data_IF_604478682314
#
_entry.id   IF_604478682314
#
_cell.length_a   1.000
_cell.length_b   1.000
_cell.length_c   1.000
_cell.angle_alpha   90.00
_cell.angle_beta   90.00
_cell.angle_gamma   90.00
#
_symmetry.space_group_name_H-M   'P 1'
#
loop_
_entity.id
_entity.type
_entity.pdbx_description
1 polymer ?
#
# COMPACT_ATOMS: atom_id res chain seq x y z
N UNK A 1 -4.61 -14.54 4.99
CA UNK A 1 -4.53 -13.84 5.06
C UNK A 1 -6.30 -13.75 5.79
N UNK A 2 -6.60 -12.69 6.74
CA UNK A 2 -8.08 -12.40 6.58
C UNK A 2 -8.41 -12.27 4.95
N UNK A 3 -9.51 -12.70 4.39
CA UNK A 3 -9.56 -11.87 2.84
C UNK A 3 -10.75 -10.99 3.23
N UNK A 4 -10.49 -9.42 2.88
CA UNK A 4 -11.39 -8.68 2.36
C UNK A 4 -12.10 -8.44 1.22
N UNK A 5 -12.85 -9.41 1.29
CA UNK A 5 -13.41 -9.64 -0.26
C UNK A 5 -14.12 -8.78 -0.68
N UNK A 6 -14.02 -7.19 -0.09
CA UNK A 6 -14.45 -6.07 -1.37
C UNK A 6 -13.00 -5.43 -2.56
N UNK A 7 -11.75 -6.34 -1.57
CA UNK A 7 -10.70 -6.01 -2.25
C UNK A 7 -10.17 -7.21 -3.55
N UNK A 8 -11.18 -8.34 -3.40
CA UNK A 8 -11.05 -9.26 -5.00
C UNK A 8 -11.61 -7.94 -6.05
N UNK A 9 -10.41 -8.33 -7.17
CA UNK A 9 -10.15 -7.64 -8.37
C UNK A 9 -9.77 -6.36 -8.05
N UNK A 10 -9.70 -5.80 -6.89
CA UNK A 10 -8.72 -4.38 -6.49
C UNK A 10 -7.03 -4.73 -6.80
N UNK A 11 -6.16 -3.61 -7.14
CA UNK A 11 -5.49 -3.62 -7.43
C UNK A 11 -4.14 -3.12 -5.91
N UNK A 12 -4.88 -3.21 -4.73
CA UNK A 12 -4.52 -3.20 -3.75
C UNK A 12 -4.53 -3.81 -2.20
N UNK A 13 -3.89 -3.81 -1.46
CA UNK A 13 -4.02 -4.25 -0.34
C UNK A 13 -3.16 -3.56 0.96
N UNK A 14 -3.03 -3.89 2.33
CA UNK A 14 -2.15 -3.52 3.45
C UNK A 14 -2.11 -4.96 3.99
N UNK A 15 -0.93 -4.25 4.69
CA UNK A 15 -0.93 -5.62 5.89
C UNK A 15 -0.56 -4.34 6.64
N UNK A 16 -0.31 -4.57 8.47
CA UNK A 16 -0.38 -3.94 9.84
C UNK A 16 1.26 -5.05 10.46
N UNK A 17 2.34 -4.36 10.45
CA UNK A 17 3.98 -5.09 10.50
C UNK A 17 3.76 -4.77 12.34
N UNK A 18 4.10 -4.99 13.20
CA UNK A 18 4.50 -4.88 14.78
C UNK A 18 5.97 -5.64 14.68
N UNK A 19 6.85 -4.80 15.20
CA UNK A 19 8.20 -5.69 15.22
C UNK A 19 8.43 -5.20 16.54
N UNK A 20 8.14 -6.26 17.39
CA UNK A 20 8.77 -6.17 19.19
C UNK A 20 10.57 -4.93 18.86
N UNK A 21 10.79 -5.13 20.38
CA UNK A 21 12.34 -4.67 20.47
C UNK A 21 13.37 -5.74 20.10
N UNK A 22 13.92 -5.84 18.94
CA UNK A 22 15.14 -6.38 18.78
C UNK A 22 14.78 -7.55 17.66
N UNK A 23 13.36 -7.78 16.79
CA UNK A 23 13.12 -8.62 16.22
C UNK A 23 13.33 -8.26 14.86
N UNK A 24 13.74 -9.39 13.82
CA UNK A 24 13.60 -9.50 12.03
C UNK A 24 12.77 -10.09 11.90
N UNK A 25 12.08 -9.50 10.58
CA UNK A 25 11.99 -10.10 9.47
C UNK A 25 12.58 -10.67 8.64
N UNK A 26 12.16 -12.24 8.48
CA UNK A 26 13.54 -12.66 7.80
C UNK A 26 13.16 -12.38 5.85
N UNK A 27 14.37 -12.70 5.33
CA UNK A 27 14.82 -12.49 3.79
C UNK A 27 13.35 -12.96 3.50
N UNK A 28 12.85 -12.16 2.67
CA UNK A 28 11.52 -13.07 1.76
C UNK A 28 11.25 -11.75 0.53
N UNK A 29 10.36 -12.06 -0.22
CA UNK A 29 9.94 -11.70 -1.33
C UNK A 29 8.01 -11.47 -1.67
N UNK A 30 8.03 -10.65 -2.21
CA UNK A 30 6.67 -10.48 -3.00
C UNK A 30 6.82 -10.74 -4.16
N UNK A 31 6.12 -12.16 -4.92
CA UNK A 31 6.20 -12.19 -6.58
C UNK A 31 5.33 -11.18 -6.91
N UNK A 32 4.01 -11.18 -6.67
CA UNK A 32 2.96 -10.18 -7.05
C UNK A 32 2.89 -8.75 -6.87
N UNK A 33 3.32 -8.41 -6.23
CA UNK A 33 3.04 -6.27 -5.59
C UNK A 33 4.86 -6.17 -5.41
N UNK A 34 4.73 -4.99 -6.00
CA UNK A 34 5.70 -3.86 -4.91
C UNK A 34 5.26 -3.91 -3.56
N UNK A 35 6.04 -3.19 -2.57
CA UNK A 35 5.81 -3.10 -1.18
C UNK A 35 5.89 -2.03 -0.68
N UNK A 36 5.36 -0.81 -0.34
CA UNK A 36 5.56 0.61 0.23
C UNK A 36 5.30 0.43 1.96
N UNK A 37 6.50 -0.12 2.68
CA UNK A 37 6.31 0.66 4.03
C UNK A 37 5.88 1.83 4.40
N UNK A 38 5.62 2.52 4.88
CA UNK A 38 5.44 3.72 5.87
C UNK A 38 5.15 3.12 7.35
N UNK A 39 6.49 4.20 8.05
CA UNK A 39 6.87 3.84 9.10
C UNK A 39 5.87 4.89 10.53
N UNK A 40 4.98 4.13 11.21
CA UNK A 40 3.78 4.95 11.84
C UNK A 40 4.58 5.32 13.06
N UNK A 41 5.73 4.26 13.68
CA UNK A 41 6.08 5.03 14.86
C UNK A 41 7.71 3.74 15.35
N UNK A 42 8.75 4.28 15.58
CA UNK A 42 10.03 3.85 16.13
C UNK A 42 10.83 3.80 14.94
N UNK A 43 12.09 2.68 15.05
CA UNK A 43 13.03 2.65 14.01
C UNK A 43 13.33 1.46 13.50
N UNK A 44 13.17 1.51 12.05
CA UNK A 44 13.29 0.08 11.23
C UNK A 44 14.43 -0.08 10.37
N UNK A 45 15.56 -0.76 10.93
CA UNK A 45 16.29 -1.32 9.74
C UNK A 45 16.17 -2.54 8.27
N UNK A 46 16.04 -1.75 7.33
CA UNK A 46 15.77 -2.41 6.47
C UNK A 46 17.07 -2.54 5.06
N UNK A 47 17.13 -3.65 4.45
CA UNK A 47 17.80 -4.51 4.07
C UNK A 47 17.52 -5.04 2.40
N UNK A 48 17.87 -4.69 1.58
CA UNK A 48 17.67 -5.17 0.30
C UNK A 48 18.50 -5.95 -0.91
N UNK A 49 18.72 -6.88 -1.59
CA UNK A 49 19.72 -6.61 -2.21
C UNK A 49 19.43 -6.90 -3.94
N UNK A 50 20.23 -5.97 -4.29
CA UNK A 50 19.98 -5.74 -5.83
C UNK A 50 20.45 -6.67 -6.39
N UNK A 51 20.01 -6.20 -7.99
CA UNK A 51 20.59 -7.38 -8.92
C UNK A 51 21.78 -7.70 -9.35
N UNK A 52 23.02 -6.97 -8.81
CA UNK A 52 24.28 -7.06 -8.59
C UNK A 52 24.87 -7.61 -7.46
N UNK A 53 23.71 -8.13 -6.57
CA UNK A 53 23.95 -9.07 -5.18
C UNK A 53 24.90 -7.88 -4.36
N UNK A 54 24.48 -6.68 -4.30
CA UNK A 54 24.95 -6.16 -3.42
C UNK A 54 23.95 -5.14 -2.49
N UNK A 55 24.11 -5.72 -1.02
CA UNK A 55 23.03 -5.36 -0.22
C UNK A 55 23.07 -3.63 -0.39
N UNK A 56 22.07 -3.44 0.27
CA UNK A 56 21.44 -2.30 0.09
C UNK A 56 20.76 -1.77 1.91
N UNK A 57 21.98 -1.14 2.58
CA UNK A 57 21.48 -0.59 3.99
C UNK A 57 20.25 0.69 3.59
N UNK A 58 19.75 0.44 4.58
CA UNK A 58 18.58 2.26 4.99
C UNK A 58 18.25 1.96 6.08
N UNK A 59 18.02 2.96 7.44
CA UNK A 59 17.05 3.34 8.32
C UNK A 59 16.36 4.00 8.27
N UNK A 60 14.83 4.15 8.18
CA UNK A 60 13.86 3.96 8.63
C UNK A 60 13.36 4.55 9.91
N UNK A 61 13.37 5.77 9.84
CA UNK A 61 12.73 6.74 10.61
C UNK A 61 10.77 6.80 10.77
N UNK A 62 10.61 7.55 11.61
CA UNK A 62 9.60 7.77 11.92
C UNK A 62 8.32 8.82 10.64
N UNK A 63 7.76 8.27 9.87
CA UNK A 63 7.33 9.09 8.82
C UNK A 63 7.76 9.16 7.98
N UNK A 64 8.91 7.51 7.67
CA UNK A 64 9.68 7.75 6.44
C UNK A 64 9.02 6.42 5.85
N UNK A 65 9.72 6.64 4.64
CA UNK A 65 8.77 5.38 3.30
C UNK A 65 9.75 4.71 2.46
N UNK A 66 9.66 3.32 2.30
CA UNK A 66 10.86 2.89 1.08
C UNK A 66 10.11 2.50 0.68
N UNK A 67 10.32 1.78 -0.80
CA UNK A 67 9.65 0.83 -2.03
C UNK A 67 10.55 -0.08 -1.99
N UNK A 68 10.52 -1.22 -1.86
CA UNK A 68 10.78 -2.73 -2.43
C UNK A 68 10.10 -3.21 -3.98
N UNK A 69 11.02 -3.27 -5.17
CA UNK A 69 10.36 -3.50 -6.01
C UNK A 69 9.85 -5.09 -6.05
N UNK A 70 9.01 -5.11 -7.02
CA UNK A 70 8.41 -6.68 -7.01
C UNK A 70 8.98 -7.95 -7.33
N UNK A 71 9.28 -8.94 -6.13
CA UNK A 71 10.68 -9.63 -6.80
C UNK A 71 11.21 -9.59 -6.03
N UNK A 72 11.89 -8.56 -5.08
CA UNK A 72 13.04 -8.16 -4.36
C UNK A 72 13.13 -8.83 -3.24
N UNK A 73 14.75 -9.55 -2.97
CA UNK A 73 14.47 -10.15 -1.86
C UNK A 73 14.97 -8.80 -0.74
N UNK A 74 14.00 -8.69 0.74
CA UNK A 74 14.41 -7.84 1.15
C UNK A 74 13.93 -8.40 2.73
N UNK A 75 14.61 -7.48 3.94
CA UNK A 75 14.56 -7.87 5.21
C UNK A 75 14.63 -7.13 6.15
N UNK A 76 13.44 -6.61 7.38
CA UNK A 76 13.55 -5.79 8.21
C UNK A 76 13.82 -6.60 9.37
N UNK A 77 14.37 -5.40 10.54
CA UNK A 77 14.92 -5.63 11.21
C UNK A 77 14.90 -4.15 12.50
N UNK A 78 14.30 -4.69 13.59
CA UNK A 78 13.90 -4.25 14.60
C UNK A 78 15.23 -3.47 15.56
N UNK A 79 16.15 -2.87 15.65
CA UNK A 79 17.65 -2.84 16.33
C UNK A 79 17.59 -2.38 17.40
N UNK A 80 16.60 -1.44 17.59
CA UNK A 80 15.82 -0.65 19.09
C UNK A 80 15.73 -2.28 19.92
N UNK A 81 16.27 -1.86 21.08
CA UNK A 81 16.44 -3.29 22.08
C UNK A 81 15.32 -3.58 23.10
N UNK A 82 14.44 -2.04 23.20
CA UNK A 82 14.12 -1.39 23.98
C UNK A 82 12.32 -1.49 23.63
N UNK A 83 12.07 -0.70 22.12
CA UNK A 83 10.95 -0.04 21.80
C UNK A 83 10.41 -1.17 20.70
N UNK A 84 8.97 -1.10 20.39
CA UNK A 84 8.19 -1.32 19.40
C UNK A 84 8.75 -0.62 18.30
N UNK A 85 8.55 -1.29 17.09
CA UNK A 85 8.14 -0.37 15.93
C UNK A 85 6.97 -0.59 15.04
N UNK A 86 6.33 -0.07 14.50
CA UNK A 86 4.65 -0.27 13.78
C UNK A 86 5.24 0.52 12.37
N UNK A 87 5.01 -0.35 11.34
CA UNK A 87 4.71 -0.23 10.23
C UNK A 87 3.45 -0.56 9.71
N UNK A 88 3.10 0.45 8.81
CA UNK A 88 1.54 0.16 7.85
C UNK A 88 2.36 -0.18 6.13
N UNK A 89 1.95 -0.79 5.60
CA UNK A 89 2.62 -1.42 4.00
C UNK A 89 1.59 -1.72 3.29
N UNK A 90 1.44 -1.01 1.98
CA UNK A 90 0.68 -0.70 1.32
C UNK A 90 1.15 -1.38 0.05
N UNK A 91 0.52 -2.18 -0.88
CA UNK A 91 0.86 -3.12 -2.14
C UNK A 91 0.08 -2.74 -2.98
N UNK A 92 0.43 -2.84 -3.98
CA UNK A 92 0.08 -2.95 -5.76
C UNK A 92 -0.76 -4.15 -5.92
N UNK A 93 -1.21 -5.01 -5.49
CA UNK A 93 -1.69 -6.22 -5.31
C UNK A 93 -3.03 -6.55 -4.48
N UNK A 94 -4.35 -6.88 -4.59
CA UNK A 94 -4.80 -7.34 -3.51
C UNK A 94 -4.73 -8.61 -2.99
N UNK A 95 -3.29 -9.51 -3.58
CA UNK A 95 -2.59 -10.39 -3.16
C UNK A 95 -1.27 -10.45 -3.69
N UNK A 96 -0.65 -9.83 -2.76
CA UNK A 96 0.94 -9.97 -2.88
C UNK A 96 1.99 -10.97 -2.90
N UNK A 97 0.95 -12.03 -2.68
CA UNK A 97 1.37 -13.43 -1.65
C UNK A 97 3.08 -13.00 -1.14
N UNK A 98 3.77 -13.82 -0.15
CA UNK A 98 5.11 -13.92 0.60
C UNK A 98 5.56 -15.05 0.28
N UNK A 99 7.07 -15.01 0.00
CA UNK A 99 8.31 -16.00 -0.42
C UNK A 99 8.73 -16.05 0.86
N UNK A 100 9.26 -17.04 2.33
CA UNK A 100 10.44 -16.79 2.98
C UNK A 100 11.63 -17.80 2.44
N UNK A 101 12.56 -16.80 1.99
CA UNK A 101 13.80 -17.47 1.43
C UNK A 101 14.15 -18.69 2.49
N UNK A 102 14.21 -18.42 3.76
CA UNK A 102 14.89 -19.32 4.07
C UNK A 102 14.44 -20.67 4.38
N UNK A 103 12.75 -20.56 4.17
CA UNK A 103 11.98 -21.56 4.63
C UNK A 103 11.71 -22.53 2.82
N UNK A 104 11.45 -21.75 1.89
CA UNK A 104 11.47 -21.95 0.15
C UNK A 104 13.10 -22.49 -0.09
N UNK A 105 14.00 -22.57 0.58
CA UNK A 105 15.33 -22.75 0.22
C UNK A 105 15.57 -23.82 0.93
N UNK A 106 15.26 -23.84 2.69
CA UNK A 106 15.53 -25.20 3.36
C UNK A 106 15.01 -25.91 3.64
N UNK A 107 13.75 -25.82 3.49
CA UNK A 107 12.96 -26.69 4.40
C UNK A 107 11.84 -27.43 2.83
N UNK A 108 12.87 -27.30 2.12
CA UNK A 108 11.81 -28.38 0.88
C UNK A 108 12.45 -29.82 0.67
N UNK A 109 12.29 -30.67 -0.10
CA UNK A 109 13.07 -32.11 0.07
C UNK A 109 13.50 -32.04 -1.04
N UNK A 110 14.53 -30.74 -1.62
CA UNK A 110 15.49 -30.78 -2.27
C UNK A 110 17.45 -31.35 -1.41
N UNK A 111 17.73 -32.42 -1.99
CA UNK A 111 18.58 -33.44 -1.46
C UNK A 111 20.07 -32.71 -0.96
N UNK A 112 20.55 -32.82 0.27
CA UNK A 112 21.42 -32.08 1.28
C UNK A 112 22.70 -32.33 0.53
N UNK A 113 22.56 -33.13 -0.61
CA UNK A 113 24.35 -33.11 -1.46
C UNK A 113 24.37 -31.85 -2.66
N UNK A 114 22.96 -31.66 -3.29
CA UNK A 114 22.74 -30.19 -4.17
C UNK A 114 22.70 -29.24 -3.59
N UNK A 115 22.60 -29.00 -2.34
CA UNK A 115 22.53 -27.80 -1.14
C UNK A 115 23.64 -27.37 -0.86
N UNK A 116 24.94 -28.86 -0.23
CA UNK A 116 26.00 -28.80 -0.11
C UNK A 116 26.88 -28.06 -1.57
N UNK A 117 26.39 -28.59 -2.64
CA UNK A 117 27.17 -28.28 -3.94
C UNK A 117 27.09 -27.01 -4.30
N UNK A 118 25.77 -26.22 -4.19
CA UNK A 118 24.83 -25.12 -4.44
C UNK A 118 25.54 -23.98 -3.67
N UNK A 119 26.05 -24.29 -2.12
CA UNK A 119 26.23 -23.42 -1.30
C UNK A 119 27.59 -23.73 -1.02
N UNK A 120 28.39 -24.35 -1.46
CA UNK A 120 29.50 -24.40 -1.44
C UNK A 120 30.18 -24.67 0.24
N UNK A 121 29.31 -25.41 0.56
CA UNK A 121 29.23 -25.61 2.43
C UNK A 121 29.16 -27.52 2.72
N UNK A 122 29.30 -27.58 3.84
CA UNK A 122 29.30 -28.98 4.18
C UNK A 122 27.56 -29.53 4.35
N UNK A 123 27.17 -30.85 4.08
CA UNK A 123 26.00 -31.47 4.61
C UNK A 123 25.93 -30.97 6.29
N UNK A 124 26.57 -30.79 6.96
CA UNK A 124 26.71 -30.58 8.34
C UNK A 124 26.12 -29.03 8.72
N UNK A 125 26.38 -28.51 7.94
CA UNK A 125 25.95 -26.92 7.76
C UNK A 125 24.47 -26.96 7.31
N UNK A 126 23.91 -27.27 6.22
CA UNK A 126 22.84 -27.83 6.04
C UNK A 126 22.06 -27.88 6.62
N UNK A 127 22.14 -29.25 7.01
CA UNK A 127 21.19 -30.10 8.26
C UNK A 127 20.74 -29.10 9.28
N UNK A 128 22.05 -28.11 10.27
CA UNK A 128 21.89 -27.25 10.98
C UNK A 128 21.19 -25.99 10.79
N UNK A 129 21.35 -25.75 9.47
CA UNK A 129 20.19 -24.78 8.97
C UNK A 129 18.94 -25.44 9.03
N UNK A 130 18.63 -26.29 8.45
CA UNK A 130 17.23 -27.08 7.95
C UNK A 130 17.04 -26.85 9.86
N UNK A 131 17.55 -27.61 10.40
CA UNK A 131 17.32 -28.08 12.35
C UNK A 131 16.92 -26.95 12.85
N UNK A 132 17.39 -25.61 12.67
CA UNK A 132 16.95 -24.61 13.90
C UNK A 132 15.74 -24.18 13.22
N UNK A 133 15.52 -24.27 11.72
CA UNK A 133 14.08 -23.56 11.08
C UNK A 133 13.07 -24.40 11.47
N UNK A 134 13.47 -25.30 11.87
CA UNK A 134 12.08 -26.66 11.56
C UNK A 134 11.35 -26.54 10.43
N UNK A 135 10.43 -27.60 11.03
CA UNK A 135 8.85 -27.35 10.35
C UNK A 135 7.77 -26.16 10.14
N UNK A 136 8.61 -25.26 10.33
CA UNK A 136 8.01 -23.21 10.91
C UNK A 136 7.86 -23.18 9.52
N UNK A 137 6.48 -22.80 9.14
CA UNK A 137 5.75 -21.93 8.27
C UNK A 137 6.40 -20.37 8.36
N UNK A 138 6.53 -19.94 7.31
CA UNK A 138 6.80 -17.96 7.44
C UNK A 138 6.10 -17.49 8.47
N UNK A 139 5.49 -18.06 8.34
CA UNK A 139 4.34 -17.27 9.54
C UNK A 139 4.40 -18.46 10.72
N UNK A 140 5.17 -19.27 10.97
CA UNK A 140 5.68 -20.17 12.39
C UNK A 140 7.07 -19.38 12.83
N UNK A 141 7.78 -18.98 11.71
CA UNK A 141 9.16 -17.73 11.85
C UNK A 141 8.67 -16.58 12.87
N UNK A 142 7.63 -16.04 11.77
CA UNK A 142 7.12 -14.71 11.87
C UNK A 142 6.44 -14.66 13.87
N UNK A 143 6.20 -15.41 14.14
CA UNK A 143 5.44 -15.91 15.62
C UNK A 143 5.79 -15.82 16.56
N UNK A 144 7.20 -17.33 16.14
CA UNK A 144 7.95 -17.45 17.45
C UNK A 144 9.29 -16.37 17.30
N UNK A 145 8.83 -15.18 16.50
CA UNK A 145 9.96 -13.74 16.68
C UNK A 145 9.21 -12.79 17.21
N UNK A 146 7.94 -12.93 18.46
CA UNK A 146 7.53 -12.07 18.93
C UNK A 146 6.56 -11.35 18.03
N UNK A 147 6.55 -11.38 16.61
CA UNK A 147 5.92 -10.40 15.84
C UNK A 147 4.78 -10.34 15.58
N UNK A 148 4.21 -9.80 16.32
CA UNK A 148 2.26 -9.87 16.15
C UNK A 148 1.60 -9.20 15.12
N UNK A 149 1.03 -10.41 14.76
CA UNK A 149 0.27 -10.24 13.19
C UNK A 149 -0.82 -10.46 13.90
N UNK A 150 -1.86 -9.57 14.23
CA UNK A 150 -3.17 -9.27 14.50
C UNK A 150 -3.88 -10.21 13.11
N UNK A 151 -4.65 -11.04 13.23
CA UNK A 151 -5.67 -11.59 12.36
C UNK A 151 -5.61 -12.55 10.84
N UNK A 152 -4.38 -13.92 11.83
CA UNK A 152 -3.96 -14.69 10.93
C UNK A 152 -4.43 -16.29 11.06
N UNK A 153 -5.46 -16.95 10.50
CA UNK A 153 -5.90 -17.70 10.61
C UNK A 153 -4.87 -18.84 10.04
N UNK A 154 -5.01 -20.07 10.68
CA UNK A 154 -4.40 -21.47 10.48
C UNK A 154 -4.99 -22.11 9.43
N UNK A 155 -4.30 -22.42 7.98
CA UNK A 155 -5.10 -23.24 7.34
C UNK A 155 -4.88 -23.01 5.92
N UNK A 156 -3.09 -23.43 5.41
CA UNK A 156 -3.39 -23.29 3.93
C UNK A 156 -2.33 -24.67 3.84
N UNK A 157 -3.12 -26.01 4.13
CA UNK A 157 -2.82 -27.35 3.13
C UNK A 157 -3.72 -27.89 2.09
N UNK A 158 -3.49 -27.48 0.62
CA UNK A 158 -4.26 -28.01 -0.34
C UNK A 158 -3.58 -29.12 -0.92
N UNK A 159 -4.14 -30.35 -0.67
CA UNK A 159 -4.06 -31.74 -1.12
C UNK A 159 -4.22 -31.76 -2.57
N UNK A 160 -3.29 -32.26 -3.50
CA UNK A 160 -3.80 -31.77 -5.19
C UNK A 160 -3.28 -33.57 -5.46
N UNK A 161 -4.39 -34.60 -5.84
CA UNK A 161 -4.47 -35.50 -6.72
C UNK A 161 -5.73 -35.17 -7.98
N UNK A 162 -5.15 -34.88 -8.81
CA UNK A 162 -5.84 -35.13 -10.38
C UNK A 162 -5.13 -34.48 -11.42
N UNK A 163 -4.98 -35.46 -12.40
CA UNK A 163 -4.46 -35.02 -13.92
C UNK A 163 -5.50 -34.07 -14.39
N UNK A 164 -5.27 -33.05 -15.01
CA UNK A 164 -5.92 -32.25 -16.45
C UNK A 164 -5.36 -32.05 -17.43
N UNK A 165 -6.01 -32.08 -18.96
CA UNK A 165 -5.96 -32.02 -19.65
C UNK A 165 -5.70 -30.31 -20.44
N UNK A 166 -4.93 -29.83 -20.89
CA UNK A 166 -4.74 -28.19 -20.66
C UNK A 166 -5.25 -27.86 -22.16
N UNK A 167 -6.11 -27.12 -22.26
CA UNK A 167 -6.73 -26.00 -23.47
C UNK A 167 -6.04 -24.83 -22.96
N UNK A 168 -5.17 -24.34 -23.87
CA UNK A 168 -5.26 -22.96 -23.97
C UNK A 168 -6.54 -21.98 -25.05
N UNK A 169 -6.83 -21.39 -24.04
CA UNK A 169 -7.81 -19.97 -24.34
C UNK A 169 -7.15 -18.86 -23.41
N UNK A 170 -6.35 -17.78 -24.84
CA UNK A 170 -5.83 -16.74 -24.38
C UNK A 170 -6.62 -16.06 -23.97
N UNK A 171 -7.66 -15.49 -22.87
CA UNK A 171 -8.20 -14.60 -22.22
C UNK A 171 -7.37 -13.78 -22.10
N UNK A 172 -7.98 -12.63 -22.72
CA UNK A 172 -6.76 -11.35 -22.24
C UNK A 172 -7.88 -10.46 -21.16
N UNK A 173 -7.56 -10.74 -20.14
CA UNK A 173 -8.01 -9.99 -18.67
C UNK A 173 -7.32 -8.86 -18.86
N UNK A 174 -8.48 -7.76 -18.74
CA UNK A 174 -8.20 -6.29 -18.35
C UNK A 174 -7.58 -6.32 -17.15
N UNK A 175 -5.80 -6.09 -16.92
CA UNK A 175 -5.82 -5.43 -15.55
C UNK A 175 -5.66 -4.14 -15.28
N UNK A 176 -6.31 -3.98 -14.63
CA UNK A 176 -6.74 -3.06 -13.81
C UNK A 176 -5.90 -2.04 -13.25
N UNK A 177 -4.65 -2.08 -13.44
CA UNK A 177 -3.03 -1.13 -13.03
C UNK A 177 -1.86 -0.40 -13.90
N UNK A 178 -0.73 -0.05 -13.52
CA UNK A 178 -0.23 0.29 -14.07
C UNK A 178 0.29 -1.10 -15.13
N UNK A 179 0.83 -0.98 -16.13
CA UNK A 179 1.81 -1.60 -16.85
C UNK A 179 3.21 -2.16 -15.75
N UNK A 180 3.29 -3.27 -16.09
CA UNK A 180 4.25 -3.99 -15.48
C UNK A 180 5.58 -3.79 -16.40
N UNK A 181 7.15 -3.40 -15.91
CA UNK A 181 7.96 -2.89 -15.83
C UNK A 181 8.90 -3.76 -16.28
N UNK A 182 9.16 -4.18 -17.44
CA UNK A 182 10.91 -5.28 -17.84
C UNK A 182 11.99 -5.05 -16.88
N UNK A 183 11.82 -4.11 -16.33
CA UNK A 183 13.78 -4.23 -15.60
C UNK A 183 12.83 -4.31 -14.16
N UNK A 184 13.65 -4.19 -13.11
CA UNK A 184 13.67 -3.60 -11.13
C UNK A 184 12.45 -3.22 -11.24
N UNK A 185 13.17 -1.83 -11.48
CA UNK A 185 12.87 -0.46 -11.28
C UNK A 185 13.26 0.64 -12.69
N UNK A 186 12.36 1.80 -12.43
CA UNK A 186 12.98 2.79 -13.82
C UNK A 186 13.59 4.21 -13.13
N UNK A 187 14.67 4.13 -13.40
CA UNK A 187 15.11 5.37 -13.46
C UNK A 187 14.85 6.94 -13.93
N UNK A 188 14.84 8.01 -13.19
CA UNK A 188 14.28 9.21 -14.30
C UNK A 188 16.38 9.59 -14.53
N UNK A 189 16.08 10.23 -15.97
CA UNK A 189 17.17 10.46 -16.30
C UNK A 189 18.84 10.96 -16.08
N UNK A 190 18.28 11.91 -14.91
CA UNK A 190 18.84 12.91 -13.84
C UNK A 190 19.59 12.03 -12.59
N UNK A 191 19.30 10.55 -12.74
CA UNK A 191 20.15 9.55 -11.52
C UNK A 191 21.07 8.67 -12.28
N UNK A 192 21.99 9.07 -11.68
CA UNK A 192 23.38 8.04 -12.14
C UNK A 192 23.56 7.14 -11.20
N UNK A 193 23.69 7.71 -9.84
CA UNK A 193 23.93 6.49 -8.68
C UNK A 193 22.70 5.92 -7.90
N UNK A 194 22.27 4.27 -7.50
CA UNK A 194 21.58 4.16 -7.28
C UNK A 194 21.71 3.31 -5.63
N UNK A 195 21.33 3.97 -4.70
CA UNK A 195 21.30 3.30 -3.18
C UNK A 195 20.36 3.70 -2.63
N UNK A 196 19.90 3.75 -1.19
CA UNK A 196 18.79 3.39 0.01
C UNK A 196 17.88 4.15 -0.47
N UNK A 197 18.90 6.10 -0.71
CA UNK A 197 17.91 6.79 -0.32
C UNK A 197 16.85 7.02 -1.94
N UNK A 198 17.44 6.55 -2.79
CA UNK A 198 16.44 6.88 -4.06
C UNK A 198 15.18 5.97 -4.13
N UNK A 199 15.20 4.57 -3.14
CA UNK A 199 14.37 3.95 -2.22
C UNK A 199 13.43 4.35 -1.16
N UNK A 200 14.05 5.35 -0.74
CA UNK A 200 13.22 6.45 0.47
C UNK A 200 12.74 7.59 0.35
N UNK A 201 11.28 7.37 0.74
CA UNK A 201 10.57 8.98 0.57
C UNK A 201 10.34 9.62 2.27
N UNK A 202 11.10 10.90 2.44
CA UNK A 202 11.02 11.45 3.35
C UNK A 202 10.11 12.91 3.74
N UNK A 203 9.01 12.76 2.81
CA UNK A 203 7.93 13.89 2.77
C UNK A 203 7.25 13.92 3.67
N UNK A 204 6.82 12.77 3.98
CA UNK A 204 5.85 12.53 4.75
C UNK A 204 6.41 12.67 6.46
N UNK A 205 7.63 12.90 6.99
CA UNK A 205 8.59 13.20 8.24
C UNK A 205 7.56 14.21 8.82
N UNK A 206 6.92 15.84 7.88
CA UNK A 206 6.25 16.47 8.19
C UNK A 206 5.32 16.52 9.28
N UNK A 207 4.67 15.13 9.27
CA UNK A 207 3.61 15.12 9.72
C UNK A 207 4.02 14.93 11.28
N UNK A 208 5.20 14.06 11.67
CA UNK A 208 6.11 13.53 13.17
C UNK A 208 5.93 14.37 14.04
N UNK A 209 5.11 14.65 15.11
CA UNK A 209 4.61 15.65 16.13
C UNK A 209 3.76 17.19 15.42
N UNK A 210 3.82 17.39 14.43
CA UNK A 210 2.94 18.00 13.88
C UNK A 210 1.74 18.54 14.52
N UNK A 211 1.03 19.67 14.63
CA UNK A 211 -0.15 19.62 14.97
C UNK A 211 -1.27 19.63 13.42
N UNK A 212 -2.44 19.07 14.15
CA UNK A 212 -3.65 18.97 13.12
C UNK A 212 -3.60 20.46 12.48
N UNK A 213 -3.88 20.48 10.78
CA UNK A 213 -3.94 21.87 10.44
C UNK A 213 -5.28 22.10 10.89
N UNK A 214 -5.70 23.63 10.00
CA UNK A 214 -6.51 24.33 10.11
C UNK A 214 -7.85 24.03 8.80
N UNK A 215 -7.34 23.44 7.74
CA UNK A 215 -7.56 23.23 6.48
C UNK A 215 -7.53 21.61 6.31
N UNK A 216 -8.41 21.25 5.47
CA UNK A 216 -8.07 19.97 4.86
C UNK A 216 -7.14 19.88 4.05
N UNK A 217 -6.02 19.06 4.59
CA UNK A 217 -4.67 19.21 3.81
C UNK A 217 -4.67 17.34 3.09
N UNK A 218 -3.90 17.19 2.16
CA UNK A 218 -3.39 15.82 1.45
C UNK A 218 -1.91 15.88 1.46
N UNK A 219 -1.39 15.11 1.75
CA UNK A 219 0.13 14.72 1.19
C UNK A 219 -0.16 13.61 0.73
N UNK A 220 1.19 13.87 -0.81
CA UNK A 220 0.97 12.28 -1.48
C UNK A 220 2.67 12.11 -1.46
N UNK A 221 2.65 10.81 -1.61
CA UNK A 221 3.76 10.26 -2.22
C UNK A 221 3.36 9.46 -3.53
N UNK A 222 2.77 10.13 -4.49
CA UNK A 222 2.70 9.28 -5.88
C UNK A 222 4.23 9.53 -6.74
N UNK A 223 4.21 8.85 -7.93
CA UNK A 223 5.42 9.19 -8.79
C UNK A 223 5.70 10.63 -9.21
N UNK A 224 5.34 11.62 -8.52
CA UNK A 224 5.07 12.99 -8.61
C UNK A 224 6.35 13.00 -8.03
N UNK A 225 5.96 13.02 -6.80
CA UNK A 225 7.28 13.36 -5.26
C UNK A 225 7.89 12.02 -5.61
N UNK A 226 7.18 10.70 -5.65
CA UNK A 226 8.59 9.75 -5.30
C UNK A 226 8.39 8.56 -6.63
N UNK A 227 10.13 9.40 -7.12
CA UNK A 227 10.02 8.57 -8.75
C UNK A 227 10.31 6.97 -8.65
N UNK A 228 10.71 6.56 -7.12
CA UNK A 228 10.83 5.11 -7.77
C UNK A 228 9.60 4.10 -7.28
N UNK A 229 8.30 5.03 -7.27
CA UNK A 229 7.22 4.36 -7.03
C UNK A 229 6.56 3.76 -9.20
N UNK A 230 7.94 4.34 -10.12
CA UNK A 230 7.63 3.98 -11.31
C UNK A 230 7.81 2.99 -11.57
N UNK A 231 6.69 2.21 -12.45
CA UNK A 231 6.51 0.87 -12.33
C UNK A 231 5.99 0.16 -11.39
N UNK A 232 5.82 0.19 -10.17
CA UNK A 232 5.77 0.05 -8.69
C UNK A 232 3.77 -0.50 -8.60
N UNK A 233 3.28 0.82 -9.43
CA UNK A 233 1.95 -0.14 -9.07
C UNK A 233 1.60 0.20 -7.71
N UNK A 234 2.11 0.88 -7.21
CA UNK A 234 2.14 1.71 -5.55
C UNK A 234 2.01 3.19 -5.48
N UNK A 235 1.09 3.84 -4.64
CA UNK A 235 1.42 5.54 -3.93
C UNK A 235 0.27 5.02 -2.62
N UNK A 236 0.57 6.17 -2.35
CA UNK A 236 -0.07 6.71 -0.92
C UNK A 236 -0.67 8.23 -0.72
N UNK A 237 -1.41 8.74 0.03
CA UNK A 237 -2.14 9.57 0.20
C UNK A 237 -1.97 9.80 1.79
N UNK A 238 -1.91 10.81 2.88
CA UNK A 238 -1.99 11.10 4.12
C UNK A 238 -2.73 12.61 3.98
N UNK A 239 -4.10 12.36 4.89
CA UNK A 239 -5.23 12.57 4.61
C UNK A 239 -5.71 13.63 6.13
N UNK A 240 -5.50 14.52 6.07
CA UNK A 240 -5.41 15.37 7.45
C UNK A 240 -6.83 16.14 7.63
N UNK A 241 -7.78 15.53 8.32
CA UNK A 241 -8.92 16.03 8.47
C UNK A 241 -9.05 17.02 9.81
N UNK A 242 -9.14 18.55 9.97
CA UNK A 242 -9.24 19.19 10.78
C UNK A 242 -10.91 18.82 11.15
N UNK A 243 -11.49 19.49 12.47
CA UNK A 243 -12.84 18.87 12.92
C UNK A 243 -13.91 19.87 11.13
N UNK A 244 -15.27 19.45 11.61
CA UNK A 244 -16.00 19.39 10.15
C UNK A 244 -15.88 19.94 9.10
N UNK A 245 -14.40 18.80 8.47
CA UNK A 245 -13.75 19.34 7.47
C UNK A 245 -14.33 17.98 6.33
N UNK A 246 -14.17 18.48 5.16
CA UNK A 246 -14.64 17.30 3.84
C UNK A 246 -13.88 17.13 2.73
N UNK A 247 -13.48 16.28 2.33
CA UNK A 247 -12.92 16.54 1.26
C UNK A 247 -13.79 15.42 0.03
N UNK A 248 -14.31 16.72 -0.82
CA UNK A 248 -15.34 16.76 -1.64
C UNK A 248 -15.66 15.49 -2.39
N UNK A 249 -17.06 14.95 -2.84
CA UNK A 249 -17.20 14.34 -4.11
C UNK A 249 -15.98 14.41 -4.76
N UNK A 250 -14.99 13.02 -5.06
CA UNK A 250 -14.26 13.06 -6.42
C UNK A 250 -13.94 11.22 -6.50
N UNK A 251 -13.41 11.45 -7.45
CA UNK A 251 -12.66 9.60 -8.13
C UNK A 251 -11.35 9.97 -8.64
N UNK A 252 -11.03 8.45 -8.50
CA UNK A 252 -9.48 8.01 -8.58
C UNK A 252 -9.93 7.19 -10.14
N UNK A 253 -9.55 8.08 -11.59
CA UNK A 253 -9.57 6.94 -12.40
C UNK A 253 -8.78 5.74 -12.80
N UNK A 254 -7.71 5.68 -12.33
CA UNK A 254 -6.68 4.90 -12.36
C UNK A 254 -6.48 3.79 -11.16
N UNK A 255 -7.04 4.37 -10.02
CA UNK A 255 -6.80 3.46 -8.70
C UNK A 255 -8.19 2.72 -8.01
N UNK A 256 -8.34 1.73 -7.01
CA UNK A 256 -8.89 1.74 -6.77
C UNK A 256 -8.02 2.52 -5.03
N UNK A 257 -8.80 3.15 -4.16
CA UNK A 257 -8.37 3.65 -2.60
C UNK A 257 -9.10 2.36 -1.62
N UNK A 258 -7.58 2.36 -0.66
CA UNK A 258 -7.76 1.27 0.25
C UNK A 258 -7.91 2.39 1.57
N UNK A 259 -8.52 3.50 2.30
CA UNK A 259 -8.08 3.83 3.21
C UNK A 259 -8.40 3.39 5.09
N UNK A 260 -7.18 3.49 5.52
CA UNK A 260 -7.05 2.89 6.73
C UNK A 260 -6.94 4.32 8.11
N UNK A 261 -8.13 4.70 8.66
CA UNK A 261 -8.22 5.31 9.80
C UNK A 261 -7.10 5.29 10.70
N UNK A 262 -6.59 6.49 10.99
CA UNK A 262 -4.79 6.05 12.06
C UNK A 262 -5.68 6.43 13.37
N UNK A 263 -6.44 7.49 13.19
CA UNK A 263 -7.17 8.69 14.14
C UNK A 263 -8.03 9.06 14.15
N UNK A 264 -8.91 9.49 14.91
CA UNK A 264 -10.71 10.39 14.77
C UNK A 264 -11.46 9.15 14.58
N UNK A 265 -12.56 9.57 13.92
CA UNK A 265 -13.88 9.46 13.53
C UNK A 265 -14.01 9.93 11.91
N UNK A 266 -14.32 9.05 11.39
CA UNK A 266 -14.32 9.73 9.88
C UNK A 266 -15.60 8.81 8.93
N UNK A 267 -16.65 9.80 8.49
CA UNK A 267 -18.08 9.02 7.58
C UNK A 267 -17.01 9.00 6.21
N UNK A 268 -17.51 8.23 5.51
CA UNK A 268 -17.24 7.79 4.39
C UNK A 268 -18.18 7.09 3.62
N UNK A 269 -18.02 7.28 1.95
CA UNK A 269 -19.27 7.07 1.23
C UNK A 269 -18.88 6.82 -0.08
N UNK A 270 -19.56 5.93 -0.98
CA UNK A 270 -19.30 5.83 -2.58
C UNK A 270 -21.12 5.83 -2.93
N UNK A 271 -21.19 6.10 -4.19
CA UNK A 271 -22.06 5.59 -4.83
C UNK A 271 -21.74 4.74 -6.08
N UNK A 272 -22.78 3.59 -6.10
CA UNK A 272 -22.34 2.81 -7.30
C UNK A 272 -23.08 3.03 -8.49
N UNK A 273 -22.70 2.28 -9.85
CA UNK A 273 -23.49 2.48 -11.38
C UNK A 273 -25.07 2.43 -11.54
N UNK A 274 -25.47 1.92 -9.88
CA UNK A 274 -27.34 1.70 -10.02
C UNK A 274 -27.50 3.23 -9.50
N UNK A 275 -26.90 4.04 -8.89
CA UNK A 275 -26.66 5.18 -8.00
C UNK A 275 -27.35 5.06 -6.44
N UNK A 276 -26.71 3.87 -5.61
CA UNK A 276 -26.93 3.04 -4.64
C UNK A 276 -25.78 3.92 -3.63
N UNK A 277 -26.16 4.73 -2.96
CA UNK A 277 -25.01 4.97 -1.53
C UNK A 277 -25.11 3.92 -1.04
N UNK A 278 -23.86 4.04 -0.40
CA UNK A 278 -22.74 3.15 0.83
C UNK A 278 -22.58 3.96 1.29
N UNK A 279 -22.22 4.01 2.86
CA UNK A 279 -22.03 4.66 3.70
C UNK A 279 -21.33 4.09 4.91
N UNK A 280 -20.39 4.54 6.11
CA UNK A 280 -19.86 4.20 7.08
C UNK A 280 -19.66 5.01 7.86
N UNK A 281 -19.47 5.04 9.19
CA UNK A 281 -18.57 5.85 10.00
C UNK A 281 -17.61 4.81 10.51
N UNK A 282 -16.52 5.28 10.32
CA UNK A 282 -15.41 4.87 10.92
C UNK A 282 -14.83 5.31 12.02
N UNK A 283 -13.83 3.98 12.69
CA UNK A 283 -13.54 4.75 13.79
C UNK A 283 -12.18 4.10 13.62
N UNK A 284 -10.43 4.54 15.05
CA UNK A 284 -8.91 4.47 14.14
C UNK A 284 -8.96 2.71 14.35
N UNK A 285 -8.17 2.70 13.20
CA UNK A 285 -8.48 0.89 13.19
C UNK A 285 -9.27 0.36 11.74
N UNK A 286 -9.95 1.17 11.77
CA UNK A 286 -11.28 0.52 10.96
C UNK A 286 -10.07 0.93 8.82
N UNK A 287 -10.63 -0.03 7.91
CA UNK A 287 -10.42 -0.12 6.74
C UNK A 287 -11.69 0.38 5.90
N UNK A 288 -11.32 1.23 4.93
CA UNK A 288 -12.66 1.23 4.10
C UNK A 288 -11.96 1.09 2.64
N UNK A 289 -12.53 0.58 1.62
CA UNK A 289 -12.22 0.15 0.15
C UNK A 289 -13.19 0.96 -0.42
N UNK A 290 -12.88 2.26 -1.68
CA UNK A 290 -13.37 3.06 -2.66
C UNK A 290 -13.17 2.23 -3.97
N UNK A 291 -13.98 1.78 -4.95
CA UNK A 291 -13.96 0.79 -6.00
C UNK A 291 -13.17 1.72 -7.29
N UNK A 292 -12.39 2.15 -7.82
CA UNK A 292 -11.95 2.32 -8.65
C UNK A 292 -12.75 3.13 -9.71
N UNK A 293 -12.93 4.14 -9.95
CA UNK A 293 -13.26 5.38 -10.71
C UNK A 293 -14.99 5.60 -10.04
N UNK A 294 -15.76 5.19 -8.84
CA UNK A 294 -16.75 5.54 -8.54
C UNK A 294 -16.46 7.05 -7.85
N UNK A 295 -17.33 7.38 -7.40
CA UNK A 295 -17.52 8.69 -6.98
C UNK A 295 -17.80 8.83 -5.10
N UNK A 296 -17.08 9.33 -4.57
CA UNK A 296 -16.83 8.96 -3.39
C UNK A 296 -16.54 10.42 -2.36
N UNK A 297 -16.74 10.46 -1.14
CA UNK A 297 -16.21 11.27 0.15
C UNK A 297 -16.20 10.93 1.07
N UNK A 298 -15.20 11.52 1.65
CA UNK A 298 -14.79 11.53 3.48
C UNK A 298 -15.35 12.80 3.94
N UNK A 299 -15.96 12.76 5.18
CA UNK A 299 -16.18 13.52 6.09
C UNK A 299 -15.71 13.75 7.18
N UNK A 300 -15.38 14.25 8.09
CA UNK A 300 -15.56 14.16 9.54
C UNK A 300 -16.19 15.49 10.22
N UNK A 301 -17.21 14.71 10.41
CA UNK A 301 -18.15 15.48 11.12
C UNK A 301 -18.20 15.24 12.94
N UNK A 302 -16.87 14.99 13.40
CA UNK A 302 -16.55 15.81 14.80
C UNK A 302 -16.56 16.78 14.74
N UNK A 303 -17.14 17.87 15.53
CA UNK A 303 -17.17 19.51 15.80
C UNK A 303 -15.99 19.89 16.28
N UNK A 304 -15.43 18.94 17.23
CA UNK A 304 -14.00 19.59 18.15
C UNK A 304 -12.41 18.65 17.84
N UNK A 305 -12.40 17.41 17.38
CA UNK A 305 -11.45 16.51 17.24
C UNK A 305 -10.77 16.36 15.51
N UNK A 306 -9.81 16.12 15.27
CA UNK A 306 -9.74 16.16 14.40
C UNK A 306 -9.54 14.61 13.59
N UNK A 307 -9.29 13.62 12.66
CA UNK A 307 -8.95 12.85 12.09
C UNK A 307 -7.94 12.36 11.06
N UNK A 308 -7.22 11.28 10.97
CA UNK A 308 -5.99 11.12 10.22
C UNK A 308 -6.06 9.96 9.84
N UNK A 309 -6.28 9.93 7.78
CA UNK A 309 -5.84 8.90 7.34
C UNK A 309 -4.68 8.54 6.43
N UNK A 310 -5.05 7.07 5.71
CA UNK A 310 -3.70 7.05 5.25
C UNK A 310 -4.28 6.14 4.15
N UNK A 311 -4.32 6.83 2.64
CA UNK A 311 -4.77 5.93 1.51
C UNK A 311 -3.97 5.35 1.05
N UNK A 312 -3.72 4.07 0.56
CA UNK A 312 -2.83 3.06 -0.73
C UNK A 312 -3.40 3.32 -1.55
N UNK A 313 -3.03 3.36 -3.14
CA UNK A 313 -3.70 3.01 -4.28
C UNK A 313 -3.01 2.01 -5.12
N UNK A 314 -3.28 1.11 -5.63
CA UNK A 314 -3.21 0.20 -6.38
C UNK A 314 -2.50 0.93 -7.80
N UNK A 315 -1.87 1.90 -8.01
CA UNK A 315 -1.27 2.41 -8.58
C UNK A 315 0.11 3.48 -8.27
N UNK A 316 1.12 4.00 -8.96
CA UNK A 316 1.86 5.04 -8.58
C UNK A 316 1.24 6.14 -9.23
N UNK A 317 0.33 6.47 -9.92
CA UNK A 317 -0.40 7.69 -9.92
C UNK A 317 -2.33 7.45 -10.25
N UNK A 318 -2.19 7.33 -8.92
CA UNK A 318 -3.89 7.03 -9.04
C UNK A 318 -4.85 7.91 -9.56
N UNK A 319 -4.35 9.51 -10.34
CA UNK A 319 -5.14 10.25 -10.71
C UNK A 319 -6.24 10.99 -9.64
N UNK A 320 -6.57 11.95 -9.25
CA UNK A 320 -7.34 12.89 -8.81
C UNK A 320 -8.73 13.77 -9.33
N UNK A 321 -10.17 13.31 -9.72
CA UNK A 321 -10.96 14.34 -9.79
C UNK A 321 -12.16 14.33 -9.21
N UNK A 322 -11.48 15.55 -8.65
CA UNK A 322 -12.67 16.52 -8.22
C UNK A 322 -14.04 16.71 -8.76
N UNK A 323 -15.49 16.14 -8.23
CA UNK A 323 -16.51 16.42 -9.14
C UNK A 323 -16.82 17.91 -8.84
N UNK A 324 -17.19 18.59 -7.83
CA UNK A 324 -17.15 19.90 -7.94
C UNK A 324 -16.16 20.62 -8.63
N UNK A 325 -15.27 20.54 -8.71
CA UNK A 325 -13.96 21.25 -9.60
C UNK A 325 -13.94 21.01 -11.02
N UNK A 326 -14.14 20.01 -10.76
CA UNK A 326 -14.37 19.74 -12.88
C UNK A 326 -15.82 19.35 -13.26
N UNK A 327 -16.65 19.85 -12.58
CA UNK A 327 -17.95 20.38 -13.19
C UNK A 327 -18.11 21.31 -13.50
N UNK A 328 -17.54 22.19 -12.39
CA UNK A 328 -18.00 23.86 -11.71
C UNK A 328 -17.25 25.28 -12.45
N UNK A 329 -16.07 24.12 -12.87
CA UNK A 329 -14.30 25.56 -12.73
C UNK A 329 -13.62 24.92 -13.67
N UNK A 330 -13.88 24.28 -14.67
CA UNK A 330 -13.97 24.16 -15.90
C UNK A 330 -14.12 24.62 -17.23
N UNK A 331 -15.01 25.55 -17.24
CA UNK A 331 -15.29 26.15 -18.42
C UNK A 331 -16.89 25.64 -18.93
N UNK A 332 -17.27 24.31 -18.34
CA UNK A 332 -18.58 24.17 -18.94
C UNK A 332 -19.49 25.15 -18.96
N UNK A 333 -20.31 24.98 -19.97
CA UNK A 333 -21.26 26.19 -19.94
C UNK A 333 -22.09 26.31 -19.22
N UNK A 334 -22.87 27.37 -18.77
CA UNK A 334 -24.01 27.58 -17.96
C UNK A 334 -25.24 26.79 -17.99
N UNK A 335 -25.85 27.23 -19.58
CA UNK A 335 -26.71 26.17 -19.95
C UNK A 335 -26.68 24.67 -19.93
N UNK A 336 -25.63 24.27 -20.34
CA UNK A 336 -25.42 22.70 -20.26
C UNK A 336 -25.58 22.48 -18.92
N UNK A 337 -24.79 23.08 -17.70
CA UNK A 337 -25.12 22.53 -16.40
C UNK A 337 -26.64 23.05 -15.69
N UNK A 338 -27.07 24.05 -16.15
CA UNK A 338 -28.23 24.63 -15.46
C UNK A 338 -29.91 23.48 -16.07
N UNK A 339 -29.41 22.80 -17.68
CA UNK A 339 -30.39 21.79 -17.88
C UNK A 339 -30.13 20.48 -17.32
N UNK A 340 -28.74 20.11 -17.15
CA UNK A 340 -28.44 18.68 -16.67
C UNK A 340 -28.68 18.71 -15.20
N UNK A 341 -28.04 19.50 -14.48
CA UNK A 341 -29.04 19.80 -13.21
C UNK A 341 -30.49 20.51 -12.63
N UNK A 342 -31.03 20.44 -13.83
CA UNK A 342 -32.69 20.91 -13.92
C UNK A 342 -32.97 22.32 -12.55
N UNK A 343 -32.11 22.68 -13.37
CA UNK A 343 -31.55 24.29 -12.45
C UNK A 343 -32.03 25.34 -13.35
N UNK A 344 -31.46 26.94 -12.93
CA UNK A 344 -31.49 28.01 -13.65
C UNK A 344 -29.67 28.17 -13.90
N UNK A 345 -29.53 28.98 -14.84
CA UNK A 345 -27.84 29.77 -14.66
C UNK A 345 -27.90 30.65 -13.68
N UNK A 346 -28.73 31.50 -12.92
CA UNK A 346 -28.74 32.29 -11.79
C UNK A 346 -27.67 31.16 -10.73
N UNK A 347 -28.11 29.78 -10.63
CA UNK A 347 -28.18 28.97 -9.46
C UNK A 347 -26.69 28.32 -9.99
N UNK A 348 -26.69 28.20 -10.79
CA UNK A 348 -25.04 27.71 -11.57
C UNK A 348 -23.82 28.18 -11.10
N UNK A 349 -24.47 30.06 -11.68
CA UNK A 349 -23.12 31.18 -11.64
C UNK A 349 -22.72 31.25 -10.12
N UNK A 350 -23.91 31.16 -8.87
CA UNK A 350 -23.87 30.78 -7.86
C UNK A 350 -22.77 29.80 -6.94
N UNK A 351 -23.05 28.33 -7.64
CA UNK A 351 -22.30 27.76 -7.32
C UNK A 351 -20.79 27.89 -7.91
N UNK A 352 -20.81 28.24 -8.97
CA UNK A 352 -19.42 28.51 -9.75
C UNK A 352 -18.20 29.51 -9.03
N UNK A 353 -19.01 30.81 -8.07
CA UNK A 353 -18.58 31.77 -7.58
C UNK A 353 -17.89 30.99 -6.62
N UNK A 354 -18.77 30.67 -5.59
CA UNK A 354 -18.85 29.58 -4.44
C UNK A 354 -17.39 28.99 -4.64
N UNK A 355 -17.06 28.48 -5.92
CA UNK A 355 -16.20 27.16 -5.77
C UNK A 355 -14.71 28.07 -6.16
N UNK A 356 -14.70 29.33 -6.54
CA UNK A 356 -13.95 29.87 -7.45
C UNK A 356 -12.53 30.13 -6.07
N UNK A 357 -11.32 29.92 -6.44
CA UNK A 357 -10.05 30.66 -5.65
C UNK A 357 -11.05 31.73 -4.91
N UNK A 358 -10.47 31.78 -3.15
CA UNK A 358 -10.23 33.17 -2.54
C UNK A 358 -9.19 34.36 -2.94
N UNK A 359 -8.93 35.23 -3.65
CA UNK A 359 -8.04 36.35 -3.87
C UNK A 359 -6.84 36.36 -2.74
#
# INVERSE_FOLDING_TARGET
>A
MAEFPALNGQSVSYAVLHYPAGTVNPPHTHPRSAVLPFLVYGTLQVRFVNTTNKLIPQTLQEGGMIVFPKGLVHFHYNADGQNPTLAISGMGSANAGAVSVPNNVFTTSIDDNIFSESFKTDAAAILQIKGGLGSKTCLDLLNGSNIGFEGLGKDSIINASGEQIASLAIVQMAIAGDADITSDFVLPSNVTQVNGTFFTFTGMRVLVGAEPPVTFKVLKSSIAEFPALNGQSVSYAVLQFPASSVNPPHTHPRSAELLFLAYGTLQVGFVDTTNKLFTQTLQAGDIFVFPKGLVHFQYNADEKNPALAISGFGSANAGTASVPTNVFTTGIDDNILAKSFKTDIATIQQIKAALAPKP
#
